data_IF_980287516362
#
_entry.id   IF_980287516362
#
_cell.length_a   1.000
_cell.length_b   1.000
_cell.length_c   1.000
_cell.angle_alpha   90.00
_cell.angle_beta   90.00
_cell.angle_gamma   90.00
#
_symmetry.space_group_name_H-M   'P 1'
#
loop_
_entity.id
_entity.type
_entity.pdbx_description
1 polymer ?
#
# COMPACT_ATOMS: atom_id res chain seq x y z
N UNK A 1 -17.78 -18.15 10.59
CA UNK A 1 -17.44 -18.51 9.39
C UNK A 1 -16.30 -18.00 9.62
N UNK A 2 -15.33 -18.77 9.05
CA UNK A 2 -13.53 -18.63 8.89
C UNK A 2 -13.50 -17.51 7.40
N UNK A 3 -12.83 -16.73 8.04
CA UNK A 3 -12.39 -15.50 6.86
C UNK A 3 -11.34 -16.96 5.69
N UNK A 4 -11.82 -16.18 4.47
CA UNK A 4 -10.80 -16.58 3.25
C UNK A 4 -8.86 -16.29 3.94
N UNK A 5 -8.33 -17.40 3.57
CA UNK A 5 -6.90 -16.99 3.72
C UNK A 5 -6.27 -16.72 2.36
N UNK A 6 -6.06 -15.01 2.15
CA UNK A 6 -5.31 -14.47 1.13
C UNK A 6 -4.10 -14.73 0.49
N UNK A 7 -3.87 -14.81 -0.68
CA UNK A 7 -2.50 -15.29 -1.12
C UNK A 7 -0.80 -14.31 -0.33
N UNK A 8 -0.29 -14.62 -0.05
CA UNK A 8 1.19 -14.24 0.34
C UNK A 8 1.27 -13.09 -0.61
N UNK A 9 1.19 -13.34 -1.98
CA UNK A 9 1.18 -12.23 -2.56
C UNK A 9 -0.01 -11.78 -3.67
N UNK A 10 -0.15 -10.69 -3.79
CA UNK A 10 -1.00 -10.22 -4.26
C UNK A 10 -1.08 -8.40 -4.55
N UNK A 11 -1.82 -8.33 -5.24
CA UNK A 11 -2.44 -6.76 -5.68
C UNK A 11 -3.50 -6.37 -5.79
N UNK A 12 -3.71 -5.14 -5.00
CA UNK A 12 -5.10 -4.96 -4.74
C UNK A 12 -5.34 -3.15 -4.68
N UNK A 13 -6.31 -2.46 -5.18
CA UNK A 13 -6.52 -1.01 -5.03
C UNK A 13 -6.95 -0.88 -3.35
N UNK A 14 -6.84 -0.01 -2.36
CA UNK A 14 -7.57 -0.09 -1.57
C UNK A 14 -8.00 1.85 -1.50
N UNK A 15 -9.23 1.71 -1.03
CA UNK A 15 -9.97 3.24 -0.88
C UNK A 15 -9.78 3.33 0.73
N UNK A 16 -8.70 4.44 0.94
CA UNK A 16 -8.75 5.02 2.31
C UNK A 16 -9.45 6.36 2.86
N UNK A 17 -9.93 6.79 3.43
CA UNK A 17 -10.42 8.04 4.33
C UNK A 17 -10.22 8.04 5.42
N UNK A 18 -9.32 9.36 5.24
CA UNK A 18 -8.62 9.89 7.28
C UNK A 18 -9.64 10.79 7.59
N UNK A 19 -10.64 10.30 8.15
CA UNK A 19 -12.05 11.39 8.61
C UNK A 19 -11.28 12.50 9.86
N UNK A 20 -10.34 12.56 10.54
CA UNK A 20 -9.45 13.47 11.70
C UNK A 20 -8.84 14.29 10.25
N UNK A 21 -8.63 14.31 9.25
CA UNK A 21 -7.97 15.02 8.21
C UNK A 21 -8.54 15.63 6.93
N UNK A 22 -9.57 14.98 7.55
CA UNK A 22 -10.82 15.19 6.30
C UNK A 22 -10.12 15.08 4.60
N UNK A 23 -9.74 14.11 4.33
CA UNK A 23 -8.95 13.53 3.15
C UNK A 23 -9.27 11.93 2.95
N UNK A 24 -9.56 11.35 1.34
CA UNK A 24 -9.76 10.34 0.84
C UNK A 24 -8.05 10.22 -0.32
N UNK A 25 -7.22 8.85 -0.38
CA UNK A 25 -6.81 8.49 -1.27
C UNK A 25 -6.93 7.22 -1.85
N UNK A 26 -6.33 6.85 -2.83
CA UNK A 26 -6.76 5.75 -3.27
C UNK A 26 -4.86 4.57 -2.91
N UNK A 27 -4.73 3.85 -3.12
CA UNK A 27 -3.73 3.32 -3.01
C UNK A 27 -3.84 1.67 -3.67
N UNK A 28 -2.87 1.79 -4.98
CA UNK A 28 -2.37 0.32 -5.89
C UNK A 28 -1.23 -0.25 -4.92
N UNK A 29 -1.52 -1.56 -4.31
CA UNK A 29 -0.27 -2.26 -3.56
C UNK A 29 -0.49 -3.50 -4.12
N UNK A 30 0.93 -3.68 -4.23
CA UNK A 30 1.57 -5.14 -4.76
C UNK A 30 2.50 -5.09 -3.52
N UNK A 31 1.62 -6.24 -2.98
CA UNK A 31 2.71 -6.97 -1.58
C UNK A 31 3.25 -8.15 -1.94
N UNK A 32 4.29 -8.70 -1.41
CA UNK A 32 5.33 -9.44 -1.76
C UNK A 32 5.75 -9.81 -0.39
N UNK A 33 4.77 -10.95 0.20
CA UNK A 33 5.39 -11.22 1.78
C UNK A 33 6.65 -12.05 1.52
N UNK A 34 6.76 -13.09 0.56
CA UNK A 34 7.65 -13.51 0.50
C UNK A 34 9.20 -12.81 0.04
N UNK A 35 9.53 -11.82 -0.62
CA UNK A 35 10.46 -10.78 -0.96
C UNK A 35 10.57 -9.73 0.23
N UNK A 36 9.21 -9.66 1.24
CA UNK A 36 9.42 -9.22 2.51
C UNK A 36 9.46 -7.79 2.05
N UNK A 37 8.46 -7.12 1.22
CA UNK A 37 8.13 -5.87 0.48
C UNK A 37 6.77 -5.14 -0.05
N UNK A 38 6.49 -4.55 0.14
CA UNK A 38 5.93 -3.79 -0.72
C UNK A 38 5.79 -2.38 -1.43
N UNK A 39 5.55 -2.60 -3.23
CA UNK A 39 5.59 -1.48 -3.58
C UNK A 39 3.60 -0.68 -3.90
N UNK A 40 3.79 0.65 -2.99
CA UNK A 40 2.63 1.44 -3.01
C UNK A 40 2.95 2.21 -4.18
N UNK A 41 1.85 2.70 -5.38
CA UNK A 41 1.33 3.95 -5.62
C UNK A 41 0.15 4.41 -5.03
N UNK A 42 0.24 6.01 -4.33
CA UNK A 42 -0.65 6.56 -3.91
C UNK A 42 -1.40 7.40 -4.67
N UNK A 43 -2.36 7.65 -4.70
CA UNK A 43 -3.29 8.44 -5.76
C UNK A 43 -3.80 9.71 -4.61
N UNK A 44 -3.10 10.50 -4.20
CA UNK A 44 -4.04 11.68 -3.73
C UNK A 44 -4.11 13.44 -4.36
N UNK A 45 -5.42 13.81 -4.07
CA UNK A 45 -5.70 14.90 -4.91
C UNK A 45 -5.17 15.67 -5.99
N UNK A 46 -4.75 14.57 -7.05
CA UNK A 46 -3.78 14.52 -8.68
C UNK A 46 -2.52 14.76 -8.99
N UNK A 47 -1.90 14.53 -7.18
CA UNK A 47 -0.73 14.32 -7.32
C UNK A 47 -0.46 12.50 -7.18
N UNK A 48 0.46 11.56 -7.67
CA UNK A 48 1.01 10.52 -7.75
C UNK A 48 2.01 10.49 -7.03
N UNK A 49 2.43 9.79 -5.14
CA UNK A 49 4.15 8.96 -5.29
C UNK A 49 3.63 8.04 -5.14
N UNK A 50 5.23 7.26 -5.45
CA UNK A 50 5.67 5.53 -5.31
C UNK A 50 6.90 5.58 -4.20
N UNK A 51 6.14 4.29 -3.26
CA UNK A 51 7.54 3.94 -2.61
C UNK A 51 7.24 2.53 -2.53
N UNK A 52 8.45 2.39 -2.06
CA UNK A 52 8.50 1.04 -1.33
C UNK A 52 8.60 0.96 0.12
N UNK A 53 7.97 0.04 0.63
CA UNK A 53 8.11 -0.59 2.28
C UNK A 53 8.71 -1.84 2.24
N UNK A 54 9.76 -1.77 3.40
CA UNK A 54 10.72 -3.16 3.65
C UNK A 54 10.04 -3.63 4.72
N UNK A 55 9.29 -4.85 4.70
CA UNK A 55 9.27 -5.48 5.89
C UNK A 55 10.14 -6.05 7.19
N UNK A 56 11.35 -6.17 6.67
CA UNK A 56 12.84 -6.22 6.56
C UNK A 56 13.28 -5.12 7.95
N UNK A 57 13.31 -3.61 7.19
CA UNK A 57 13.98 -2.83 7.68
C UNK A 57 12.90 -2.05 8.78
N UNK A 58 11.60 -2.28 8.04
CA UNK A 58 10.57 -0.76 8.67
C UNK A 58 10.76 0.91 7.90
N UNK A 59 11.10 0.23 6.82
CA UNK A 59 11.30 1.93 6.23
C UNK A 59 10.62 1.61 5.10
N UNK A 60 10.24 3.39 4.55
CA UNK A 60 9.78 4.03 3.22
C UNK A 60 10.78 4.44 2.40
N UNK A 61 11.14 3.79 1.45
CA UNK A 61 11.61 4.35 -0.14
C UNK A 61 10.59 5.07 -0.95
N UNK A 62 10.91 6.25 -1.05
CA UNK A 62 10.24 7.03 -1.62
C UNK A 62 10.80 7.34 -3.11
N UNK A 63 10.53 6.92 -4.35
CA UNK A 63 10.97 6.98 -5.61
C UNK A 63 10.46 8.29 -6.34
N UNK A 64 11.39 8.63 -6.97
CA UNK A 64 11.31 10.20 -7.62
C UNK A 64 11.46 9.96 -9.39
#
# INVERSE_FOLDING_TARGET
AKLPILSQNYHATVSVSIVDQNYSMMIDEHVDYDGRRAALTVHKEGNIENLIFSYDTNEVFYIT
#
